data_IF_025013563194
#
_entry.id   IF_025013563194
#
_cell.length_a   1.000
_cell.length_b   1.000
_cell.length_c   1.000
_cell.angle_alpha   90.00
_cell.angle_beta   90.00
_cell.angle_gamma   90.00
#
_symmetry.space_group_name_H-M   'P 1'
#
loop_
_entity.id
_entity.type
_entity.pdbx_description
1 polymer ?
#
# COMPACT_ATOMS: atom_id res chain seq x y z
N UNK A 1 -11.00 -14.72 4.27
CA UNK A 1 -10.69 -13.32 4.76
C UNK A 1 -10.12 -12.81 2.87
N UNK A 2 -11.25 -12.68 2.47
CA UNK A 2 -11.38 -12.15 0.54
C UNK A 2 -10.57 -10.81 0.50
N UNK A 3 -9.99 -10.15 1.23
CA UNK A 3 -9.00 -8.73 0.99
C UNK A 3 -7.72 -9.19 0.80
N UNK A 4 -7.30 -10.27 1.58
CA UNK A 4 -6.15 -10.57 1.62
C UNK A 4 -5.51 -10.97 0.06
N UNK A 5 -4.63 -10.04 -0.19
CA UNK A 5 -3.89 -10.31 -1.60
C UNK A 5 -3.11 -9.16 -1.58
N UNK A 6 -2.62 -8.58 -3.01
CA UNK A 6 -2.11 -8.07 -3.72
C UNK A 6 -3.20 -7.21 -5.01
N UNK A 7 -3.59 -5.52 -4.42
CA UNK A 7 -4.33 -5.40 -5.72
C UNK A 7 -3.81 -4.07 -6.17
N UNK A 8 -4.21 -3.72 -7.53
CA UNK A 8 -3.67 -2.78 -8.52
C UNK A 8 -4.78 -1.65 -9.44
N UNK A 9 -5.10 -0.41 -9.09
CA UNK A 9 -5.88 0.13 -10.31
C UNK A 9 -5.51 0.20 -12.06
N UNK A 10 -4.20 -0.33 -12.03
CA UNK A 10 -3.48 -0.24 -13.31
C UNK A 10 -4.50 -1.07 -14.51
N UNK A 11 -5.64 -2.12 -13.96
CA UNK A 11 -6.44 -2.97 -15.01
C UNK A 11 -7.93 -2.05 -14.43
N UNK A 12 -8.18 -1.19 -13.59
CA UNK A 12 -9.15 -0.86 -13.18
C UNK A 12 -9.40 0.85 -14.22
N UNK A 13 -8.32 1.66 -14.13
CA UNK A 13 -8.44 2.72 -14.55
C UNK A 13 -7.68 3.05 -15.36
N UNK A 14 -7.83 2.25 -17.42
CA UNK A 14 -6.41 2.14 -18.09
C UNK A 14 -6.50 3.77 -18.11
N UNK A 15 -5.60 4.83 -18.69
CA UNK A 15 -4.91 5.96 -19.29
C UNK A 15 -4.98 6.74 -17.81
N UNK A 16 -4.89 6.24 -16.50
CA UNK A 16 -4.87 7.26 -14.95
C UNK A 16 -3.38 7.94 -15.09
N UNK A 17 -3.04 8.39 -15.23
CA UNK A 17 -1.73 9.05 -15.24
C UNK A 17 -0.94 8.56 -13.75
N UNK A 18 -1.87 8.36 -12.50
CA UNK A 18 -1.70 8.00 -11.04
C UNK A 18 -1.98 6.45 -10.98
N UNK A 19 -1.00 5.48 -10.74
CA UNK A 19 -2.19 4.01 -10.55
C UNK A 19 -1.53 3.81 -8.50
N UNK A 20 -2.47 3.03 -8.55
CA UNK A 20 -2.73 3.19 -7.00
C UNK A 20 -2.22 1.23 -6.22
N UNK A 21 -1.28 0.99 -5.42
CA UNK A 21 -1.28 -0.44 -5.08
C UNK A 21 -1.72 -0.85 -4.07
N UNK A 22 -1.77 -1.88 -3.53
CA UNK A 22 -2.42 -2.30 -2.45
C UNK A 22 -2.07 -3.53 -1.40
N UNK A 23 -1.53 -3.88 -1.00
CA UNK A 23 -1.37 -5.05 -0.18
C UNK A 23 -1.23 -5.15 1.14
N UNK A 24 -2.59 -6.19 1.41
CA UNK A 24 -3.47 -6.35 2.27
C UNK A 24 -2.87 -8.14 3.01
N UNK A 25 -1.89 -8.42 3.94
CA UNK A 25 -1.18 -9.89 4.12
C UNK A 25 -1.77 -10.17 5.08
N UNK A 26 -1.48 -11.63 5.15
CA UNK A 26 -2.34 -12.71 6.29
C UNK A 26 -1.74 -12.33 7.49
N UNK A 27 -0.71 -11.76 7.69
CA UNK A 27 -0.18 -11.79 8.91
C UNK A 27 -0.57 -10.20 9.81
N UNK A 28 -1.31 -9.60 9.31
CA UNK A 28 -1.95 -8.23 9.93
C UNK A 28 -0.97 -7.14 9.25
N UNK A 29 -0.07 -7.46 8.61
CA UNK A 29 0.23 -5.97 7.84
C UNK A 29 0.12 -5.23 6.96
N UNK A 30 0.07 -4.59 6.05
CA UNK A 30 -0.04 -4.09 5.04
C UNK A 30 0.50 -2.92 4.70
N UNK A 31 0.30 -2.11 3.18
CA UNK A 31 0.70 -0.94 2.95
C UNK A 31 -0.59 -0.63 1.38
N UNK A 32 -0.33 0.93 1.27
CA UNK A 32 -0.94 1.39 0.18
C UNK A 32 -0.10 2.03 -0.63
N UNK A 33 0.05 2.15 -1.73
CA UNK A 33 0.67 3.36 -2.64
C UNK A 33 -0.18 3.95 -3.77
N UNK A 34 0.00 5.25 -3.61
CA UNK A 34 0.20 5.78 -5.06
C UNK A 34 1.19 6.47 -5.37
N UNK A 35 0.98 6.35 -7.20
CA UNK A 35 2.48 6.75 -7.69
C UNK A 35 2.11 7.10 -9.17
N UNK A 36 3.10 7.56 -9.80
CA UNK A 36 3.18 8.11 -11.26
C UNK A 36 4.26 7.81 -11.83
N UNK A 37 4.75 8.33 -12.97
CA UNK A 37 6.14 8.00 -13.30
C UNK A 37 7.27 8.92 -12.84
N UNK A 38 7.06 9.57 -11.64
CA UNK A 38 7.89 10.39 -11.09
C UNK A 38 8.11 10.15 -9.56
N UNK A 39 7.06 10.14 -8.94
CA UNK A 39 7.07 9.96 -7.80
C UNK A 39 6.10 9.28 -7.40
N UNK A 40 6.12 9.12 -5.39
CA UNK A 40 5.11 8.05 -5.01
C UNK A 40 4.81 8.56 -4.02
N UNK A 41 3.78 8.74 -2.93
CA UNK A 41 3.31 8.24 -1.65
C UNK A 41 2.58 6.97 -1.20
N UNK A 42 3.49 6.80 -0.19
CA UNK A 42 2.82 5.47 0.69
C UNK A 42 2.67 5.45 2.09
N UNK A 43 1.24 4.60 2.33
CA UNK A 43 1.42 4.59 3.87
C UNK A 43 1.43 3.00 4.17
N UNK A 44 2.35 2.70 5.38
CA UNK A 44 1.91 1.56 6.20
C UNK A 44 1.10 1.46 6.84
N UNK A 45 0.16 0.44 7.03
CA UNK A 45 -0.70 0.08 8.00
C UNK A 45 -0.51 -1.43 8.88
N UNK A 46 -1.21 -1.83 10.24
CA UNK A 46 -1.54 -2.94 10.50
C UNK A 46 -3.24 -2.69 9.95
N UNK A 47 -3.37 -4.12 9.73
CA UNK A 47 -5.07 -4.63 9.81
C UNK A 47 -5.21 -5.44 10.65
N UNK A 48 -6.80 -5.32 10.97
CA UNK A 48 -7.65 -6.51 11.11
C UNK A 48 -8.78 -6.37 10.44
N UNK A 49 -9.82 -7.36 10.46
CA UNK A 49 -11.34 -7.80 10.38
C UNK A 49 -12.19 -7.52 11.40
N UNK A 50 -12.41 -6.16 12.22
CA UNK A 50 -13.69 -6.90 13.18
C UNK A 50 -14.84 -7.32 13.04
N UNK A 51 -15.61 -7.41 11.51
CA UNK A 51 -16.24 -8.20 11.26
C UNK A 51 -16.39 -8.23 9.83
N UNK A 52 -17.04 -9.34 9.13
CA UNK A 52 -16.83 -9.22 7.97
C UNK A 52 -17.64 -8.39 7.05
N UNK A 53 -16.36 -7.94 6.12
CA UNK A 53 -16.93 -6.88 5.17
C UNK A 53 -16.31 -5.60 5.57
N UNK A 54 -15.61 -5.68 6.50
CA UNK A 54 -14.74 -4.17 7.27
C UNK A 54 -13.17 -4.43 7.61
N UNK A 55 -12.63 -3.61 6.88
CA UNK A 55 -11.19 -3.70 7.52
C UNK A 55 -10.91 -2.35 8.55
N UNK A 56 -10.31 -2.67 9.61
CA UNK A 56 -9.84 -1.89 10.94
C UNK A 56 -8.02 -1.52 10.69
N UNK A 57 -7.72 -0.04 9.92
CA UNK A 57 -6.62 0.27 9.36
C UNK A 57 -6.19 0.93 10.30
N UNK A 58 -4.50 0.28 11.21
CA UNK A 58 -4.04 1.34 12.02
C UNK A 58 -2.80 1.72 11.38
N UNK A 59 -2.78 2.69 10.31
CA UNK A 59 -1.73 3.59 9.49
C UNK A 59 -0.89 3.88 11.04
N UNK A 60 0.69 3.57 10.38
CA UNK A 60 1.75 3.98 11.34
C UNK A 60 3.22 4.67 10.81
N UNK A 61 2.87 4.90 9.52
CA UNK A 61 3.90 5.68 9.04
C UNK A 61 3.67 6.48 7.53
N UNK A 62 4.15 7.13 7.13
CA UNK A 62 4.18 7.48 6.01
C UNK A 62 5.56 8.14 5.14
N UNK A 63 5.57 8.02 3.71
CA UNK A 63 6.49 8.00 3.14
C UNK A 63 6.22 8.55 1.75
N UNK A 64 6.90 9.33 1.21
CA UNK A 64 6.69 9.92 0.14
C UNK A 64 8.45 9.73 -1.17
N UNK A 65 8.55 10.17 -2.37
CA UNK A 65 9.54 10.25 -3.05
C UNK A 65 9.89 10.17 -4.26
N UNK A 66 10.86 9.79 -4.57
CA UNK A 66 10.91 9.41 -6.20
C UNK A 66 10.88 7.78 -6.35
N UNK A 67 10.74 7.08 -7.14
CA UNK A 67 10.82 5.59 -7.45
C UNK A 67 11.49 5.68 -8.77
N UNK A 68 12.86 4.57 -9.03
CA UNK A 68 12.77 4.58 -10.65
C UNK A 68 12.39 2.99 -10.51
N UNK A 69 12.77 2.66 -11.67
CA UNK A 69 12.20 1.33 -12.18
C UNK A 69 12.78 -0.01 -11.60
N UNK A 70 13.54 -0.01 -10.65
CA UNK A 70 14.20 -0.88 -9.79
C UNK A 70 14.07 -0.52 -8.11
N UNK A 71 14.03 0.90 -8.02
CA UNK A 71 14.02 1.30 -6.49
C UNK A 71 13.04 2.35 -6.36
N UNK A 72 12.56 2.26 -4.89
CA UNK A 72 11.89 3.52 -4.27
C UNK A 72 13.17 4.57 -3.69
N UNK A 73 13.21 5.94 -4.07
CA UNK A 73 14.05 6.32 -3.00
C UNK A 73 13.30 7.23 -2.06
N UNK A 74 12.55 7.15 -1.26
CA UNK A 74 12.05 8.28 -0.33
C UNK A 74 12.93 8.83 -0.09
N UNK A 75 11.97 10.47 0.32
CA UNK A 75 12.87 11.46 0.44
C UNK A 75 11.90 12.34 1.63
N UNK A 76 10.79 12.01 2.25
CA UNK A 76 9.82 12.26 3.10
C UNK A 76 9.78 10.58 3.81
N UNK A 77 9.92 10.70 5.20
CA UNK A 77 9.51 9.74 5.95
C UNK A 77 8.98 9.98 7.14
N UNK A 78 7.77 10.03 7.62
CA UNK A 78 7.28 10.14 8.79
C UNK A 78 6.21 8.87 9.85
N UNK A 79 6.53 8.87 11.07
CA UNK A 79 5.52 8.39 11.66
C UNK A 79 4.26 9.31 11.55
N UNK A 80 3.42 7.93 11.64
CA UNK A 80 1.96 8.53 11.65
C UNK A 80 1.37 7.77 12.55
N UNK A 81 0.09 7.80 13.36
CA UNK A 81 -0.52 7.33 14.13
C UNK A 81 -2.19 7.58 13.78
N UNK A 82 -2.77 6.89 12.93
CA UNK A 82 -4.37 7.49 12.94
C UNK A 82 -5.19 5.80 12.46
N UNK A 83 -6.13 6.06 13.18
CA UNK A 83 -7.12 4.35 12.88
C UNK A 83 -7.66 4.94 12.02
N UNK A 84 -8.08 4.01 10.92
CA UNK A 84 -9.52 4.38 9.99
C UNK A 84 -9.99 2.80 9.79
N UNK A 85 -10.87 3.41 9.40
CA UNK A 85 -12.08 1.81 9.32
C UNK A 85 -12.57 1.99 7.71
N UNK A 86 -12.91 1.36 6.82
CA UNK A 86 -13.45 1.34 5.65
C UNK A 86 -13.93 -0.24 5.54
N UNK A 87 -15.29 0.11 4.77
CA UNK A 87 -16.19 -1.18 4.31
C UNK A 87 -15.33 -1.82 3.45
N UNK A 88 -15.60 -3.39 3.11
CA UNK A 88 -14.99 -3.69 1.16
C UNK A 88 -15.74 -4.70 0.91
N UNK A 89 -15.87 -5.20 -0.13
CA UNK A 89 -16.41 -5.84 -0.95
C UNK A 89 -15.38 -6.65 -1.99
N UNK A 90 -15.34 -7.82 -2.17
CA UNK A 90 -14.44 -8.69 -3.09
C UNK A 90 -15.26 -9.29 -3.98
N UNK A 91 -15.45 -9.14 -4.82
CA UNK A 91 -16.47 -9.90 -5.78
C UNK A 91 -15.51 -10.36 -7.21
N UNK A 92 -16.12 -11.24 -7.74
CA UNK A 92 -15.92 -11.31 -9.56
C UNK A 92 -16.71 -10.56 -10.25
N UNK A 93 -15.84 -9.52 -11.15
CA UNK A 93 -16.42 -8.05 -11.95
C UNK A 93 -15.22 -8.33 -13.43
N UNK A 94 -15.44 -6.95 -14.26
CA UNK A 94 -14.95 -7.40 -15.18
C UNK A 94 -14.10 -5.98 -14.90
N UNK A 95 -12.89 -5.85 -15.63
CA UNK A 95 -11.77 -5.15 -15.20
C UNK A 95 -11.88 -4.25 -17.02
N UNK A 96 -11.09 -2.64 -17.21
CA UNK A 96 -11.59 -1.96 -17.93
C UNK A 96 -11.55 -2.50 -19.37
N UNK A 97 -10.97 -3.36 -20.10
CA UNK A 97 -10.86 -4.42 -20.95
C UNK A 97 -11.64 -5.50 -21.44
N UNK A 98 -12.38 -5.84 -20.52
CA UNK A 98 -13.44 -6.45 -20.41
C UNK A 98 -12.87 -7.97 -19.82
N UNK A 99 -12.26 -8.04 -19.31
CA UNK A 99 -11.67 -9.60 -18.83
C UNK A 99 -12.22 -9.40 -17.63
N UNK A 100 -12.91 -10.81 -16.96
CA UNK A 100 -13.00 -11.47 -16.05
C UNK A 100 -11.89 -11.16 -14.89
N UNK A 101 -12.26 -10.40 -13.52
CA UNK A 101 -11.23 -10.51 -12.71
C UNK A 101 -12.22 -10.22 -11.02
N UNK A 102 -11.37 -10.47 -10.13
CA UNK A 102 -11.67 -10.07 -8.79
C UNK A 102 -11.32 -8.96 -8.36
N UNK A 103 -12.41 -8.10 -8.04
CA UNK A 103 -12.39 -6.52 -7.63
C UNK A 103 -12.44 -6.52 -6.26
N UNK A 104 -11.58 -5.86 -5.35
CA UNK A 104 -11.61 -4.96 -4.10
C UNK A 104 -12.51 -3.72 -4.07
N UNK A 105 -13.50 -3.46 -3.69
CA UNK A 105 -14.23 -1.75 -3.79
C UNK A 105 -13.76 -1.85 -2.46
N UNK A 106 -13.76 -0.56 -1.91
CA UNK A 106 -13.68 -0.26 -1.06
C UNK A 106 -14.18 1.20 -0.70
N UNK A 107 -14.93 1.39 0.80
CA UNK A 107 -15.55 2.74 1.16
C UNK A 107 -15.80 2.32 2.47
N UNK A 108 -15.86 4.09 2.71
CA UNK A 108 -15.78 5.54 1.76
C UNK A 108 -14.23 5.69 1.58
N UNK A 109 -14.17 6.07 0.74
CA UNK A 109 -12.81 6.48 -0.62
C UNK A 109 -12.32 7.83 0.17
N UNK A 110 -13.36 8.64 0.86
CA UNK A 110 -12.69 9.90 1.42
C UNK A 110 -11.93 9.85 2.70
N UNK A 111 -10.91 9.33 2.36
CA UNK A 111 -9.80 9.71 3.65
C UNK A 111 -8.98 10.77 2.76
N UNK A 112 -8.47 11.73 3.36
CA UNK A 112 -7.53 12.95 2.87
C UNK A 112 -6.07 11.97 2.75
N UNK A 113 -5.35 12.28 1.94
CA UNK A 113 -4.22 11.45 1.81
C UNK A 113 -4.19 9.72 1.56
N UNK A 114 -5.25 8.90 2.12
CA UNK A 114 -5.22 7.46 1.88
C UNK A 114 -6.42 7.09 1.26
N UNK A 115 -5.95 5.91 0.39
CA UNK A 115 -7.42 5.48 -0.59
C UNK A 115 -7.84 6.40 -1.62
N UNK A 116 -7.11 6.72 -2.60
CA UNK A 116 -7.83 7.54 -3.51
C UNK A 116 -8.58 7.05 -4.84
N UNK A 117 -8.95 5.77 -4.70
CA UNK A 117 -9.97 4.79 -5.53
C UNK A 117 -10.62 3.63 -4.57
N UNK A 118 -12.09 3.49 -5.60
CA UNK A 118 -12.85 3.33 -4.44
C UNK A 118 -13.13 1.67 -5.35
N UNK A 119 -11.97 0.98 -6.32
CA UNK A 119 -12.51 -0.25 -6.84
C UNK A 119 -10.41 -0.87 -7.44
N UNK A 120 -10.69 -1.89 -6.97
CA UNK A 120 -8.93 -2.34 -7.24
C UNK A 120 -9.33 -3.61 -8.03
N UNK A 121 -8.54 -3.97 -9.11
CA UNK A 121 -8.17 -5.24 -9.56
C UNK A 121 -6.97 -6.22 -8.29
N UNK A 122 -7.01 -7.97 -8.52
CA UNK A 122 -6.43 -8.40 -7.63
C UNK A 122 -5.26 -8.68 -8.54
N UNK A 123 -4.14 -8.77 -8.32
CA UNK A 123 -2.69 -9.05 -8.85
C UNK A 123 -2.46 -10.41 -8.61
N UNK A 124 -2.93 -10.67 -7.40
CA UNK A 124 -2.02 -11.68 -7.14
C UNK A 124 -1.97 -12.20 -5.57
N UNK A 125 -1.94 -12.84 -5.03
CA UNK A 125 -1.59 -12.99 -3.65
C UNK A 125 -0.95 -12.43 -2.47
N UNK A 126 0.17 -11.68 -3.12
CA UNK A 126 1.64 -11.08 -2.72
C UNK A 126 2.29 -10.39 -3.75
N UNK A 127 2.16 -8.99 -3.10
CA UNK A 127 3.27 -8.11 -3.81
C UNK A 127 4.55 -8.96 -4.20
N UNK A 128 5.29 -8.40 -4.92
CA UNK A 128 6.25 -8.41 -5.32
C UNK A 128 7.54 -7.84 -4.83
N UNK A 129 8.40 -8.38 -3.73
CA UNK A 129 9.43 -7.47 -3.08
C UNK A 129 10.04 -5.88 -4.08
N UNK A 130 9.76 -6.02 -5.00
CA UNK A 130 10.27 -4.56 -5.82
C UNK A 130 8.94 -3.62 -5.80
N UNK A 131 7.67 -4.51 -5.86
CA UNK A 131 6.97 -3.43 -5.52
C UNK A 131 6.37 -2.82 -4.12
N UNK A 132 7.07 -3.51 -3.30
CA UNK A 132 6.58 -2.82 -1.73
C UNK A 132 7.79 -1.80 -1.55
N UNK A 133 6.99 -0.19 -1.08
CA UNK A 133 8.14 0.56 -0.90
C UNK A 133 8.52 0.70 0.53
N UNK A 134 8.31 -0.04 1.54
CA UNK A 134 8.55 -0.70 2.65
C UNK A 134 9.80 -1.36 3.30
N UNK A 135 9.71 -2.48 1.98
CA UNK A 135 10.58 -3.54 1.55
C UNK A 135 12.09 -2.37 2.26
N UNK A 136 12.87 -3.22 3.17
CA UNK A 136 13.90 -2.56 3.89
C UNK A 136 15.22 -2.24 2.98
N UNK A 137 15.29 -1.62 2.05
CA UNK A 137 16.74 -1.23 1.23
C UNK A 137 17.85 -1.59 2.37
N UNK A 138 18.35 -2.89 2.48
CA UNK A 138 19.06 -3.63 3.24
C UNK A 138 20.38 -2.34 4.14
N UNK A 139 20.34 -2.13 5.61
CA UNK A 139 20.62 -1.95 6.73
C UNK A 139 21.96 -0.53 6.00
N UNK A 140 21.18 0.49 5.82
CA UNK A 140 22.58 1.45 5.46
C UNK A 140 22.79 1.51 7.33
N UNK A 141 24.14 1.45 6.94
CA UNK A 141 25.42 1.02 8.10
C UNK A 141 24.84 2.71 8.32
N UNK A 142 24.23 3.17 9.50
CA UNK A 142 24.13 4.23 10.29
C UNK A 142 25.18 3.90 11.70
N UNK A 143 26.58 3.77 11.15
CA UNK A 143 28.25 3.79 11.88
C UNK A 143 28.00 4.78 12.69
N UNK A 144 27.23 5.10 13.66
CA UNK A 144 27.33 5.69 14.39
C UNK A 144 28.49 5.28 15.21
N UNK A 145 29.70 5.81 15.23
CA UNK A 145 31.01 5.32 16.55
C UNK A 145 30.45 5.82 17.52
N UNK A 146 29.92 5.34 18.27
CA UNK A 146 29.84 4.40 19.86
C UNK A 146 31.08 4.95 20.57
N UNK A 147 31.72 6.14 20.62
CA UNK A 147 33.11 6.66 21.59
C UNK A 147 32.58 5.92 23.12
N UNK A 148 33.44 4.99 22.80
CA UNK A 148 33.27 4.35 24.39
C UNK A 148 33.93 5.53 25.38
N UNK A 149 34.05 5.57 26.68
CA UNK A 149 34.70 6.56 27.34
C UNK A 149 35.79 5.58 28.11
N UNK A 150 36.82 6.19 27.72
CA UNK A 150 38.18 5.65 28.58
C UNK A 150 38.44 5.43 30.10
N UNK A 151 37.97 4.30 30.80
CA UNK A 151 38.67 4.53 32.24
C UNK A 151 40.30 5.14 32.29
#
# INVERSE_FOLDING_TARGET
>A
MEAVGYWSTVHIYPNDMEAQWLAIRDDGAGWWMRGNVFEFDSYRFFWREPRTGMLELRITGYQMGAWSHRRFRPSVRNAEHHRRTVRYDAKTDYNAVGELTTVLELSPVTVPGFFWSERFAWEGSRAPRSGNPWATVGRARFGGRVSRPRR
#
